data_IF_957025272989
#
_entry.id   IF_957025272989
#
_cell.length_a   1.000
_cell.length_b   1.000
_cell.length_c   1.000
_cell.angle_alpha   90.00
_cell.angle_beta   90.00
_cell.angle_gamma   90.00
#
_symmetry.space_group_name_H-M   'P 1'
#
loop_
_entity.id
_entity.type
_entity.pdbx_description
1 polymer ?
#
# COMPACT_ATOMS: atom_id res chain seq x y z
N UNK A 1 -25.21 -8.43 15.26
CA UNK A 1 -24.20 -7.07 15.05
C UNK A 1 -23.31 -7.60 13.87
N UNK A 2 -21.94 -7.51 14.23
CA UNK A 2 -20.81 -7.72 13.42
C UNK A 2 -21.35 -9.17 12.74
N UNK A 3 -21.26 -10.24 12.81
CA UNK A 3 -21.54 -11.06 11.77
C UNK A 3 -22.66 -10.90 10.73
N UNK A 4 -24.06 -10.33 11.04
CA UNK A 4 -24.71 -10.08 10.40
C UNK A 4 -24.69 -9.05 9.20
N UNK A 5 -23.64 -7.85 9.81
CA UNK A 5 -23.06 -6.87 8.92
C UNK A 5 -21.90 -7.50 7.92
N UNK A 6 -21.22 -8.33 8.30
CA UNK A 6 -20.31 -9.07 7.52
C UNK A 6 -21.13 -10.09 6.55
N UNK A 7 -22.07 -10.70 6.82
CA UNK A 7 -23.33 -11.70 5.88
C UNK A 7 -23.52 -10.92 4.87
N UNK A 8 -24.16 -9.53 4.87
CA UNK A 8 -24.15 -8.37 4.09
C UNK A 8 -23.58 -7.90 3.45
N UNK A 9 -22.69 -7.61 3.82
CA UNK A 9 -21.50 -6.94 3.01
C UNK A 9 -20.94 -7.95 1.80
N UNK A 10 -20.98 -9.17 2.26
CA UNK A 10 -19.87 -10.09 1.71
C UNK A 10 -20.87 -10.75 0.78
N UNK A 11 -22.13 -10.44 0.76
CA UNK A 11 -23.79 -10.56 -0.51
C UNK A 11 -23.21 -9.55 -1.06
N UNK A 12 -23.33 -8.50 -0.66
CA UNK A 12 -23.07 -7.04 -1.73
C UNK A 12 -21.79 -7.15 -2.71
N UNK A 13 -21.12 -7.98 -2.46
CA UNK A 13 -19.61 -8.12 -3.06
C UNK A 13 -19.63 -9.64 -4.06
N UNK A 14 -21.37 -10.09 -3.79
CA UNK A 14 -21.48 -11.26 -4.47
C UNK A 14 -20.56 -12.41 -4.10
N UNK A 15 -19.88 -12.85 -2.52
CA UNK A 15 -18.84 -13.50 -2.53
C UNK A 15 -19.70 -14.69 -1.33
N UNK A 16 -19.56 -16.02 -1.49
CA UNK A 16 -20.63 -16.88 -0.76
C UNK A 16 -19.60 -16.90 0.33
N UNK A 17 -20.16 -17.65 1.55
CA UNK A 17 -19.61 -17.69 3.02
C UNK A 17 -18.69 -17.98 2.95
N UNK A 18 -18.35 -19.52 2.41
CA UNK A 18 -17.40 -20.36 2.34
C UNK A 18 -16.08 -19.38 1.94
N UNK A 19 -15.98 -18.58 0.63
CA UNK A 19 -14.87 -17.63 0.45
C UNK A 19 -14.13 -17.02 1.88
N UNK A 20 -14.63 -16.76 2.90
CA UNK A 20 -14.40 -16.47 4.22
C UNK A 20 -14.04 -17.32 4.89
N UNK A 21 -13.71 -18.59 4.80
CA UNK A 21 -13.69 -19.39 5.84
C UNK A 21 -12.27 -19.37 6.22
N UNK A 22 -11.84 -18.91 7.52
CA UNK A 22 -10.62 -18.17 8.05
C UNK A 22 -10.93 -18.29 9.74
N UNK A 23 -10.43 -18.35 10.29
CA UNK A 23 -10.37 -18.75 11.38
C UNK A 23 -10.25 -17.35 12.61
N UNK A 24 -9.61 -16.06 11.75
CA UNK A 24 -9.36 -14.99 12.34
C UNK A 24 -10.11 -13.77 11.76
N UNK A 25 -10.30 -12.63 12.46
CA UNK A 25 -11.30 -11.79 11.90
C UNK A 25 -10.55 -11.01 10.63
N UNK A 26 -9.40 -10.52 11.33
CA UNK A 26 -7.90 -10.02 10.41
C UNK A 26 -8.19 -10.59 9.11
N UNK A 27 -7.94 -11.63 9.10
CA UNK A 27 -7.89 -12.37 7.83
C UNK A 27 -8.90 -12.47 6.59
N UNK A 28 -10.03 -12.29 7.68
CA UNK A 28 -11.41 -12.52 7.10
C UNK A 28 -11.30 -10.52 6.39
N UNK A 29 -11.19 -9.47 7.15
CA UNK A 29 -10.38 -8.25 6.82
C UNK A 29 -10.14 -8.02 5.77
N UNK A 30 -8.58 -8.73 5.59
CA UNK A 30 -8.28 -8.33 4.12
C UNK A 30 -8.82 -9.49 2.98
N UNK A 31 -9.50 -10.02 3.13
CA UNK A 31 -9.96 -10.79 1.79
C UNK A 31 -10.76 -10.41 1.47
N UNK A 32 -11.88 -9.45 2.54
CA UNK A 32 -12.71 -8.37 2.30
C UNK A 32 -12.25 -7.22 1.43
N UNK A 33 -10.96 -7.13 1.68
CA UNK A 33 -10.82 -5.43 1.24
C UNK A 33 -10.50 -5.70 -0.58
N UNK A 34 -10.08 -7.28 -0.75
CA UNK A 34 -9.19 -7.35 -1.89
C UNK A 34 -10.56 -7.76 -3.23
N UNK A 35 -11.41 -8.48 -2.57
CA UNK A 35 -12.49 -8.65 -2.97
C UNK A 35 -13.55 -7.26 -3.17
N UNK A 36 -13.42 -6.37 -2.62
CA UNK A 36 -14.02 -5.32 -2.87
C UNK A 36 -13.09 -4.57 -3.65
N UNK A 37 -12.24 -4.32 -3.40
CA UNK A 37 -11.52 -3.78 -4.93
C UNK A 37 -11.66 -4.19 -6.31
N UNK A 38 -11.49 -5.32 -6.22
CA UNK A 38 -11.80 -5.68 -7.17
C UNK A 38 -13.10 -5.94 -7.99
N UNK A 39 -13.85 -5.95 -6.99
CA UNK A 39 -15.80 -5.75 -7.27
C UNK A 39 -15.67 -4.05 -7.98
N UNK A 40 -14.89 -2.93 -7.30
CA UNK A 40 -15.46 -1.52 -7.67
C UNK A 40 -14.19 -1.70 -9.08
N UNK A 41 -13.33 -2.62 -9.52
CA UNK A 41 -12.37 -2.05 -10.47
C UNK A 41 -11.23 -1.32 -9.78
N UNK A 42 -10.92 -1.04 -8.69
CA UNK A 42 -9.53 -0.41 -8.14
C UNK A 42 -8.63 -1.19 -7.52
N UNK A 43 -8.08 -1.26 -8.97
CA UNK A 43 -6.62 -2.50 -9.04
C UNK A 43 -5.85 -1.64 -8.88
N UNK A 44 -4.82 -2.08 -8.01
CA UNK A 44 -3.34 -1.83 -8.07
C UNK A 44 -2.71 -1.82 -9.26
N UNK A 45 -3.30 -1.44 -10.89
CA UNK A 45 -2.42 -1.55 -12.34
C UNK A 45 -1.33 -1.20 -12.07
N UNK A 46 0.02 -2.20 -11.71
CA UNK A 46 0.89 -1.32 -11.27
C UNK A 46 1.78 -0.82 -12.33
N UNK A 47 2.05 0.42 -12.49
CA UNK A 47 2.93 1.59 -13.66
C UNK A 47 3.95 0.11 -13.81
N UNK A 48 4.74 0.26 -12.80
CA UNK A 48 5.76 -0.17 -12.51
C UNK A 48 5.28 -1.66 -13.72
N UNK A 49 4.77 -2.23 -13.87
CA UNK A 49 5.26 -3.11 -15.31
C UNK A 49 5.40 -2.49 -16.67
N UNK A 50 4.93 -1.89 -16.98
CA UNK A 50 5.81 -0.57 -18.01
C UNK A 50 6.64 -0.19 -18.21
N UNK A 51 6.86 0.51 -17.14
CA UNK A 51 8.29 1.10 -16.76
C UNK A 51 9.50 -0.08 -16.62
N UNK A 52 9.27 -1.31 -16.27
CA UNK A 52 10.17 -1.91 -16.05
C UNK A 52 10.31 -2.50 -17.84
N UNK A 53 9.15 -2.64 -18.58
CA UNK A 53 9.62 -2.74 -20.31
C UNK A 53 9.80 -2.03 -20.75
N UNK A 54 9.80 -0.88 -20.17
CA UNK A 54 10.84 0.52 -20.78
C UNK A 54 11.88 0.20 -20.61
N UNK A 55 12.33 0.45 -19.37
CA UNK A 55 13.77 0.38 -19.05
C UNK A 55 14.38 -1.01 -19.89
N UNK A 56 13.97 -2.03 -19.69
CA UNK A 56 14.50 -2.74 -20.13
C UNK A 56 14.83 -2.91 -21.55
N UNK A 57 13.91 -2.47 -22.82
CA UNK A 57 14.08 -1.98 -23.87
C UNK A 57 14.91 -0.83 -24.16
N UNK A 58 15.40 0.14 -23.11
CA UNK A 58 16.02 1.25 -23.44
C UNK A 58 17.87 0.51 -22.74
N UNK A 59 17.79 -0.54 -22.41
CA UNK A 59 19.28 -1.32 -21.53
C UNK A 59 19.19 -0.51 -20.21
N UNK A 60 18.19 0.14 -19.61
CA UNK A 60 18.61 0.81 -18.30
C UNK A 60 18.49 -0.85 -17.51
N UNK A 61 19.81 -0.36 -16.23
CA UNK A 61 20.01 -1.28 -15.00
C UNK A 61 18.83 -0.98 -14.26
N UNK A 62 18.35 -1.71 -13.99
CA UNK A 62 17.41 -2.35 -12.89
C UNK A 62 17.28 -2.64 -11.85
N UNK A 63 17.12 -2.36 -10.94
CA UNK A 63 17.33 -2.59 -9.75
C UNK A 63 15.56 -2.53 -8.93
N UNK A 64 15.63 -4.08 -7.96
CA UNK A 64 14.15 -4.55 -7.33
C UNK A 64 14.23 -4.97 -6.40
N UNK A 65 13.67 -5.16 -4.97
CA UNK A 65 13.83 -6.38 -4.01
C UNK A 65 12.39 -6.86 -4.63
N UNK A 66 13.03 -8.19 -3.74
CA UNK A 66 11.59 -9.09 -3.70
C UNK A 66 11.77 -9.51 -1.90
N UNK A 67 10.38 -9.47 -1.75
CA UNK A 67 10.23 -9.71 -0.41
C UNK A 67 9.50 -11.48 -0.21
N UNK A 68 10.00 -12.01 0.94
CA UNK A 68 9.11 -12.85 1.13
C UNK A 68 8.28 -12.36 2.43
N UNK A 69 6.91 -12.69 2.10
CA UNK A 69 6.07 -11.82 2.87
C UNK A 69 5.19 -13.20 3.61
N UNK A 70 5.75 -14.53 3.69
CA UNK A 70 5.23 -15.72 4.92
C UNK A 70 5.51 -15.62 5.78
N UNK A 71 6.30 -14.87 6.36
CA UNK A 71 6.32 -14.30 7.85
C UNK A 71 5.43 -13.80 8.49
N UNK A 72 4.97 -12.97 7.87
CA UNK A 72 4.44 -11.55 7.93
C UNK A 72 2.44 -12.31 7.74
N UNK A 73 2.30 -12.69 6.48
CA UNK A 73 1.27 -13.69 6.53
C UNK A 73 0.85 -14.70 7.53
N UNK A 74 1.87 -15.45 7.61
CA UNK A 74 2.16 -15.94 8.74
C UNK A 74 1.62 -15.51 10.58
N UNK A 75 1.71 -14.42 10.39
CA UNK A 75 1.56 -13.34 11.56
C UNK A 75 0.21 -13.11 11.76
N UNK A 76 -0.75 -12.79 10.56
CA UNK A 76 -2.08 -12.39 10.81
C UNK A 76 -2.86 -12.95 11.82
N UNK A 77 -2.29 -14.81 12.20
CA UNK A 77 -3.44 -15.28 12.94
C UNK A 77 -2.94 -15.45 14.23
N UNK A 78 -1.51 -14.32 14.32
CA UNK A 78 -1.13 -14.32 15.82
C UNK A 78 -1.51 -12.74 16.28
N UNK A 79 -2.56 -12.36 15.62
CA UNK A 79 -2.37 -10.53 15.72
C UNK A 79 -3.57 -11.07 16.78
N UNK A 80 -4.25 -10.35 17.91
CA UNK A 80 -5.24 -10.04 18.56
C UNK A 80 -6.46 -10.53 17.95
N UNK A 81 -7.23 -11.08 18.52
CA UNK A 81 -8.65 -10.99 17.98
C UNK A 81 -9.28 -9.71 18.27
N UNK A 82 -9.04 -8.93 18.98
CA UNK A 82 -9.66 -7.83 19.36
C UNK A 82 -9.28 -6.60 18.24
N UNK A 83 -8.34 -6.78 17.56
CA UNK A 83 -7.78 -6.20 16.76
C UNK A 83 -8.02 -6.16 15.51
N UNK A 84 -8.43 -7.52 15.28
CA UNK A 84 -8.58 -8.00 13.94
C UNK A 84 -10.19 -7.54 13.79
N UNK A 85 -10.81 -7.77 14.81
CA UNK A 85 -11.87 -7.62 14.87
C UNK A 85 -12.33 -6.10 14.56
N UNK A 86 -11.58 -5.01 15.52
CA UNK A 86 -11.62 -3.45 14.72
C UNK A 86 -11.06 -3.27 12.96
N UNK A 87 -10.56 -4.31 12.77
CA UNK A 87 -10.04 -4.26 11.54
C UNK A 87 -11.32 -4.18 10.22
N UNK A 88 -11.68 -5.38 10.94
CA UNK A 88 -13.03 -6.30 10.10
C UNK A 88 -14.01 -4.94 10.35
N UNK A 89 -14.42 -4.45 11.44
CA UNK A 89 -15.34 -3.15 11.23
C UNK A 89 -15.72 -2.05 10.40
N UNK A 90 -13.73 -1.80 10.44
CA UNK A 90 -13.48 -0.28 9.56
C UNK A 90 -13.55 -0.86 8.25
N UNK A 91 -12.87 -1.53 7.82
CA UNK A 91 -13.08 -2.29 6.08
C UNK A 91 -14.73 -2.51 5.82
N UNK A 92 -14.98 -3.29 6.89
CA UNK A 92 -16.97 -3.03 6.14
C UNK A 92 -17.54 -1.74 6.60
N UNK A 93 -16.74 -0.44 7.30
CA UNK A 93 -17.54 0.41 7.41
C UNK A 93 -17.22 1.39 5.59
N UNK A 94 -15.68 1.00 5.28
CA UNK A 94 -14.77 1.73 3.74
C UNK A 94 -16.05 1.07 2.82
N UNK A 95 -16.50 -0.55 2.90
CA UNK A 95 -17.11 -1.05 1.56
C UNK A 95 -18.76 -0.24 2.05
N UNK A 96 -19.12 0.04 3.00
CA UNK A 96 -20.43 0.58 3.10
C UNK A 96 -20.66 2.24 2.55
N UNK A 97 -19.35 2.55 2.65
CA UNK A 97 -19.10 4.49 2.00
C UNK A 97 -19.12 4.00 0.80
N UNK A 98 -18.49 3.05 -0.08
CA UNK A 98 -18.47 2.89 -1.20
C UNK A 98 -16.74 3.73 -1.58
N UNK A 99 -16.58 3.57 -3.07
CA UNK A 99 -15.07 3.67 -3.89
C UNK A 99 -14.91 5.24 -3.96
N UNK A 100 -16.12 6.08 -3.29
CA UNK A 100 -15.80 7.66 -4.10
C UNK A 100 -14.62 8.07 -3.52
N UNK A 101 -14.18 7.95 -2.19
CA UNK A 101 -13.21 8.54 -1.48
C UNK A 101 -11.62 8.00 -2.13
N UNK A 102 -11.73 6.79 -3.09
CA UNK A 102 -10.69 6.06 -3.40
C UNK A 102 -10.37 6.92 -5.07
N UNK A 103 -12.03 6.69 -5.48
CA UNK A 103 -11.76 7.58 -7.03
C UNK A 103 -11.44 8.91 -6.82
N UNK A 104 -11.95 9.65 -5.89
CA UNK A 104 -11.64 11.19 -6.09
C UNK A 104 -9.92 11.34 -5.79
N UNK A 105 -9.03 10.86 -4.72
CA UNK A 105 -7.76 10.69 -4.44
C UNK A 105 -6.97 10.08 -5.74
N UNK A 106 -7.72 8.92 -6.73
CA UNK A 106 -7.31 8.86 -7.93
C UNK A 106 -7.40 9.63 -9.20
N UNK A 107 -8.20 10.61 -9.03
CA UNK A 107 -8.16 11.59 -9.94
C UNK A 107 -7.04 12.81 -9.77
N UNK A 108 -7.25 12.78 -8.73
CA UNK A 108 -6.04 13.57 -8.18
C UNK A 108 -4.66 13.31 -7.95
N UNK A 109 -4.39 12.20 -8.11
CA UNK A 109 -3.58 11.73 -8.63
C UNK A 109 -3.00 11.71 -10.07
N UNK A 110 -3.48 11.15 -10.70
CA UNK A 110 -3.78 11.57 -12.40
C UNK A 110 -3.57 13.13 -12.48
N UNK A 111 -3.67 14.20 -11.77
CA UNK A 111 -2.94 15.55 -12.18
C UNK A 111 -2.36 16.28 -11.78
N UNK A 112 -2.00 15.58 -10.89
CA UNK A 112 -0.30 15.76 -10.33
C UNK A 112 -0.59 16.44 -8.44
N UNK A 113 -2.10 16.30 -8.15
CA UNK A 113 -2.51 16.71 -7.01
C UNK A 113 -1.89 15.74 -6.33
N UNK A 114 -0.52 15.78 -5.40
CA UNK A 114 -0.36 15.09 -4.13
C UNK A 114 -0.94 15.08 -2.96
N UNK A 115 -1.63 16.44 -2.29
CA UNK A 115 -2.50 16.52 -1.96
C UNK A 115 -3.68 15.73 -1.04
N UNK A 116 -4.67 15.89 -2.28
CA UNK A 116 -5.99 15.10 -3.16
C UNK A 116 -5.72 13.75 -2.47
N UNK A 117 -4.18 13.18 -3.55
CA UNK A 117 -4.06 11.53 -3.86
C UNK A 117 -3.85 10.97 -2.46
N UNK A 118 -2.98 11.67 -1.31
CA UNK A 118 -2.45 11.39 0.24
C UNK A 118 -4.36 11.31 0.87
N UNK A 119 -5.51 11.62 0.58
CA UNK A 119 -6.82 11.82 0.98
C UNK A 119 -7.57 10.06 0.89
N UNK A 120 -6.24 9.18 -0.09
CA UNK A 120 -7.14 7.88 -0.17
C UNK A 120 -7.22 7.03 1.19
N UNK A 121 -8.20 6.01 0.68
CA UNK A 121 -8.44 5.12 2.43
C UNK A 121 -7.08 4.66 2.56
N UNK A 122 -7.18 4.31 4.09
CA UNK A 122 -6.00 4.08 4.74
C UNK A 122 -6.41 2.57 5.75
N UNK A 123 -7.39 1.92 5.58
CA UNK A 123 -8.37 1.20 6.38
C UNK A 123 -7.30 -0.28 6.58
N UNK A 124 -6.87 -0.44 5.02
CA UNK A 124 -6.19 -1.44 4.75
C UNK A 124 -4.52 -1.56 5.37
N UNK A 125 -4.08 -0.67 5.19
CA UNK A 125 -2.43 -0.21 6.02
C UNK A 125 -3.14 0.28 6.84
N UNK A 126 -3.91 0.26 8.00
CA UNK A 126 -4.17 0.41 9.41
C UNK A 126 -4.39 -1.12 10.12
N UNK A 127 -5.39 -2.13 9.71
CA UNK A 127 -4.98 -3.14 9.40
C UNK A 127 -3.96 -3.98 9.43
N UNK A 128 -2.68 -3.91 8.64
CA UNK A 128 -1.32 -4.03 8.05
C UNK A 128 -0.84 -3.86 9.29
N UNK A 129 -0.62 -2.92 9.79
CA UNK A 129 0.13 -2.22 10.84
C UNK A 129 0.18 -2.55 12.02
N UNK A 130 -1.09 -3.41 12.19
CA UNK A 130 -1.15 -3.93 13.54
C UNK A 130 -0.85 -5.38 13.77
N UNK A 131 -0.43 -5.85 12.33
CA UNK A 131 0.48 -7.23 12.14
C UNK A 131 1.67 -7.33 12.60
N UNK A 132 2.12 -8.20 13.64
CA UNK A 132 3.36 -8.61 14.27
C UNK A 132 4.26 -8.88 13.19
N UNK A 133 5.61 -7.33 13.11
CA UNK A 133 6.77 -7.59 12.49
C UNK A 133 6.47 -6.26 11.33
N UNK A 134 5.09 -5.61 11.01
CA UNK A 134 4.45 -5.12 9.88
C UNK A 134 5.53 -3.58 10.54
N UNK A 135 5.56 -2.92 10.89
CA UNK A 135 6.38 -1.89 11.03
C UNK A 135 7.78 -2.11 10.60
N UNK A 136 8.62 -3.32 11.39
CA UNK A 136 9.90 -3.62 11.06
C UNK A 136 10.14 -3.54 9.18
N UNK A 137 8.73 -4.55 8.43
CA UNK A 137 9.34 -4.79 7.70
C UNK A 137 8.94 -3.43 6.48
N UNK A 138 7.96 -2.58 7.21
CA UNK A 138 8.16 -1.39 6.60
C UNK A 138 9.06 -0.14 6.52
N UNK A 139 9.77 -0.19 7.88
CA UNK A 139 10.85 0.22 7.95
C UNK A 139 12.53 -0.53 6.48
N UNK A 140 12.03 -1.73 6.85
CA UNK A 140 12.96 -2.40 6.14
C UNK A 140 12.71 -1.68 4.77
N UNK A 141 11.71 -1.95 4.12
CA UNK A 141 11.35 -1.45 2.96
C UNK A 141 12.18 -0.28 2.79
N UNK A 142 11.13 0.88 3.20
CA UNK A 142 12.14 2.44 3.49
C UNK A 142 13.40 2.40 3.23
N UNK A 143 14.66 1.66 4.21
CA UNK A 143 15.56 1.36 4.20
C UNK A 143 16.50 0.81 2.89
N UNK A 144 15.84 -0.11 2.66
CA UNK A 144 16.25 -0.61 1.40
C UNK A 144 16.03 -0.27 -0.19
N UNK A 145 14.84 0.37 -0.12
CA UNK A 145 14.72 1.44 -1.08
C UNK A 145 16.03 2.68 -1.28
N UNK A 146 16.00 3.53 -0.06
CA UNK A 146 17.15 4.52 0.41
C UNK A 146 18.17 4.17 -0.12
N UNK A 147 18.67 2.81 0.01
CA UNK A 147 19.76 2.59 0.04
C UNK A 147 20.47 2.40 -1.42
N UNK A 148 19.45 1.66 -2.30
CA UNK A 148 19.58 1.33 -3.74
C UNK A 148 19.45 2.97 -4.30
N UNK A 149 18.32 3.97 -3.92
CA UNK A 149 18.42 5.11 -4.37
C UNK A 149 20.10 6.20 -4.40
N UNK A 150 20.50 6.12 -3.19
CA UNK A 150 22.15 6.82 -2.72
C UNK A 150 23.64 5.64 -3.43
N UNK A 151 22.92 4.47 -4.35
CA UNK A 151 23.97 3.41 -4.82
C UNK A 151 23.93 3.87 -6.39
N UNK A 152 22.70 3.90 -6.87
CA UNK A 152 22.61 4.34 -8.12
C UNK A 152 23.11 6.22 -7.93
N UNK A 153 22.94 6.90 -7.64
CA UNK A 153 23.37 8.27 -7.15
C UNK A 153 24.99 8.60 -7.19
N UNK A 154 25.56 7.19 -6.70
CA UNK A 154 27.42 7.12 -7.31
C UNK A 154 27.41 7.11 -8.71
N UNK A 155 27.00 7.17 -9.84
CA UNK A 155 26.93 6.62 -11.02
C UNK A 155 26.52 8.13 -11.29
N UNK A 156 27.43 9.03 -12.16
CA UNK A 156 27.17 10.06 -13.14
C UNK A 156 26.09 10.06 -14.05
N UNK A 157 24.71 10.91 -14.02
CA UNK A 157 23.71 10.20 -15.03
C UNK A 157 22.51 11.05 -14.42
N UNK A 158 21.13 10.37 -14.66
CA UNK A 158 19.73 10.63 -14.19
C UNK A 158 19.49 9.36 -14.02
N UNK A 159 18.83 9.37 -12.55
CA UNK A 159 18.25 7.89 -12.16
C UNK A 159 16.60 8.28 -11.96
N UNK A 160 16.15 7.22 -12.39
CA UNK A 160 14.33 7.26 -11.83
C UNK A 160 14.26 6.04 -10.91
N UNK A 161 13.43 6.78 -9.92
CA UNK A 161 12.88 5.76 -8.78
C UNK A 161 11.83 5.73 -8.52
N UNK A 162 11.44 4.82 -8.58
CA UNK A 162 9.41 4.33 -8.18
C UNK A 162 8.94 3.85 -7.26
N UNK A 163 8.40 4.83 -6.55
CA UNK A 163 7.83 4.13 -4.81
C UNK A 163 6.62 4.57 -4.50
N UNK A 164 5.98 3.66 -3.96
CA UNK A 164 4.81 3.89 -3.56
C UNK A 164 4.43 5.18 -2.34
N UNK A 165 3.97 6.59 -2.69
CA UNK A 165 3.69 7.62 -2.40
C UNK A 165 3.73 7.72 -0.92
N UNK A 166 3.10 6.70 0.00
CA UNK A 166 3.62 6.62 1.37
C UNK A 166 4.54 6.09 1.93
N UNK A 167 5.40 5.32 1.18
CA UNK A 167 6.46 4.85 1.74
C UNK A 167 7.54 6.00 1.38
N UNK A 168 7.71 6.70 0.20
CA UNK A 168 8.19 7.83 -0.05
C UNK A 168 7.98 9.09 0.30
N UNK A 169 6.58 9.61 1.27
CA UNK A 169 6.53 10.74 2.14
C UNK A 169 6.07 10.42 3.07
N UNK A 170 5.84 9.66 4.54
CA UNK A 170 5.58 9.04 5.73
C UNK A 170 6.91 9.56 6.24
N UNK A 171 6.68 10.23 7.54
CA UNK A 171 7.93 10.41 8.48
C UNK A 171 8.27 9.67 8.56
N UNK A 172 9.80 10.10 8.22
CA UNK A 172 11.00 9.06 8.75
C UNK A 172 10.94 7.86 7.22
N UNK A 173 9.77 8.62 6.63
CA UNK A 173 9.87 7.93 4.66
C UNK A 173 11.53 8.04 4.01
N UNK A 174 11.56 7.83 2.93
CA UNK A 174 12.50 7.41 1.76
C UNK A 174 13.42 9.18 1.84
N UNK A 175 11.97 10.00 1.77
CA UNK A 175 12.68 11.48 1.58
C UNK A 175 13.41 11.97 3.01
N UNK A 176 12.30 11.52 3.92
CA UNK A 176 13.62 11.86 5.12
C UNK A 176 14.83 11.51 5.13
N UNK A 177 15.16 10.18 5.11
CA UNK A 177 16.48 9.48 5.51
C UNK A 177 17.28 10.25 4.52
N UNK A 178 16.83 10.55 3.29
CA UNK A 178 17.83 10.73 1.97
C UNK A 178 18.12 12.61 2.42
N UNK A 179 17.10 12.94 3.23
CA UNK A 179 17.68 14.76 3.42
C UNK A 179 18.76 14.59 4.62
N UNK A 180 17.83 13.80 5.68
CA UNK A 180 19.33 13.04 6.68
C UNK A 180 20.76 12.71 6.60
N UNK A 181 20.62 12.14 5.40
CA UNK A 181 21.97 11.63 4.87
C UNK A 181 22.43 12.99 3.93
N UNK A 182 22.26 14.38 3.94
CA UNK A 182 22.92 15.34 3.31
C UNK A 182 22.62 15.46 2.07
N UNK A 183 21.30 14.79 1.28
CA UNK A 183 20.92 14.80 -0.30
C UNK A 183 19.84 16.22 -0.17
N UNK A 184 20.38 16.94 -1.62
CA UNK A 184 19.50 18.01 -1.70
C UNK A 184 18.24 17.16 -2.23
N UNK A 185 16.66 17.84 -1.40
CA UNK A 185 15.57 17.17 -1.80
C UNK A 185 14.65 18.13 -2.44
N UNK A 186 14.13 18.27 -3.53
CA UNK A 186 13.44 19.43 -4.09
C UNK A 186 11.79 18.67 -4.84
N UNK A 187 10.98 18.92 -4.27
CA UNK A 187 9.56 18.59 -4.72
C UNK A 187 8.57 19.44 -6.02
N UNK A 188 7.93 18.37 -6.40
CA UNK A 188 7.26 19.44 -7.75
C UNK A 188 6.80 20.89 -7.26
N UNK A 189 6.64 21.10 -6.27
CA UNK A 189 5.85 22.53 -5.52
C UNK A 189 7.08 23.51 -4.95
N UNK A 190 7.97 23.22 -4.86
CA UNK A 190 9.18 23.82 -4.94
C UNK A 190 9.88 24.62 -6.29
N UNK A 191 9.37 24.15 -7.22
CA UNK A 191 9.63 24.93 -8.51
C UNK A 191 8.90 26.74 -8.61
N UNK A 192 9.74 27.66 -8.86
CA UNK A 192 8.91 28.95 -8.79
C UNK A 192 8.31 28.91 -10.19
#
# INVERSE_FOLDING_TARGET
AQRERFASVRTKLGQPADHYKTNHPLAAALMLTDDYREKEGLTTADPTKLIKLLAQRSGVKIVQHSYDLGPLLGAVTRTSKAAGSACLDEVMGEIEAGPGRTLAASRAWAVGDVGGALGAERSYERCIAVTPGALTFDARVKRDLTNDIEAALKTPGHTIAVAPLRTLLAQGGVLDQLRAKGYEVKTPGDED
#
